data_IF_698952526939
#
_entry.id   IF_698952526939
#
_cell.length_a   1.000
_cell.length_b   1.000
_cell.length_c   1.000
_cell.angle_alpha   90.00
_cell.angle_beta   90.00
_cell.angle_gamma   90.00
#
_symmetry.space_group_name_H-M   'P 1'
#
loop_
_entity.id
_entity.type
_entity.pdbx_description
1 polymer ?
#
# COMPACT_ATOMS: atom_id res chain seq x y z
N UNK A 1 38.23 -20.41 37.17
CA UNK A 1 37.68 -20.84 36.40
C UNK A 1 37.57 -20.38 35.50
N UNK A 2 38.58 -21.56 34.43
CA UNK A 2 38.87 -21.48 33.05
C UNK A 2 37.13 -22.07 32.26
N UNK A 3 36.69 -20.32 31.37
CA UNK A 3 35.58 -20.64 30.26
C UNK A 3 36.04 -21.74 29.59
N UNK A 4 35.45 -22.30 29.18
CA UNK A 4 35.67 -23.55 28.55
C UNK A 4 35.53 -23.32 27.12
N UNK A 5 36.94 -23.48 25.87
CA UNK A 5 37.03 -22.63 24.73
C UNK A 5 36.11 -23.40 23.99
N UNK A 6 35.21 -24.54 24.02
CA UNK A 6 33.91 -24.72 23.74
C UNK A 6 32.65 -23.74 23.86
N UNK A 7 32.68 -23.22 24.72
CA UNK A 7 31.82 -22.26 24.98
C UNK A 7 32.14 -21.10 24.62
N UNK A 8 33.04 -20.31 24.18
CA UNK A 8 33.22 -18.83 23.70
C UNK A 8 33.57 -19.50 22.34
N UNK A 9 34.00 -20.70 21.48
CA UNK A 9 33.46 -21.13 20.32
C UNK A 9 32.10 -21.39 20.07
N UNK A 10 31.20 -21.66 20.87
CA UNK A 10 29.70 -22.14 20.62
C UNK A 10 28.80 -20.98 20.66
N UNK A 11 29.49 -19.57 21.63
CA UNK A 11 29.08 -17.94 21.37
C UNK A 11 29.28 -17.64 19.99
N UNK A 12 30.51 -17.65 19.75
CA UNK A 12 30.53 -17.04 18.82
C UNK A 12 29.76 -17.69 17.28
N UNK A 13 29.37 -19.07 17.41
CA UNK A 13 29.18 -19.66 16.05
C UNK A 13 27.10 -19.36 16.47
N UNK A 14 26.49 -19.12 17.71
CA UNK A 14 25.37 -18.47 18.04
C UNK A 14 24.98 -17.18 17.19
N UNK A 15 25.94 -16.17 17.98
CA UNK A 15 26.06 -15.06 17.54
C UNK A 15 26.08 -14.85 16.23
N UNK A 16 27.31 -15.64 15.67
CA UNK A 16 26.96 -15.53 13.96
C UNK A 16 25.96 -16.07 13.66
N UNK A 17 25.12 -17.03 13.74
CA UNK A 17 24.13 -17.37 13.04
C UNK A 17 23.03 -16.84 13.25
N UNK A 18 22.39 -16.37 14.68
CA UNK A 18 21.95 -15.06 14.55
C UNK A 18 22.23 -13.82 13.99
N UNK A 19 23.25 -13.74 13.54
CA UNK A 19 23.00 -12.24 12.87
C UNK A 19 23.65 -12.52 11.12
N UNK A 20 23.49 -13.97 10.77
CA UNK A 20 23.64 -13.84 9.62
C UNK A 20 21.59 -14.48 9.39
N UNK A 21 20.84 -15.04 10.43
CA UNK A 21 19.48 -15.28 10.25
C UNK A 21 19.24 -13.59 10.20
N UNK A 22 19.29 -12.82 11.15
CA UNK A 22 18.98 -11.54 11.17
C UNK A 22 19.37 -10.88 10.03
N UNK A 23 20.27 -11.35 9.09
CA UNK A 23 20.91 -10.82 8.00
C UNK A 23 19.78 -11.55 6.72
N UNK A 24 19.40 -12.55 6.89
CA UNK A 24 18.84 -13.13 6.03
C UNK A 24 17.21 -12.32 5.36
N UNK A 25 17.02 -12.11 5.79
CA UNK A 25 15.37 -11.16 6.11
C UNK A 25 15.44 -10.20 4.82
N UNK A 26 16.47 -10.67 3.86
CA UNK A 26 16.42 -9.38 2.67
C UNK A 26 15.54 -9.80 1.14
N UNK A 27 15.55 -11.30 1.50
CA UNK A 27 14.94 -11.32 -0.19
C UNK A 27 13.44 -12.83 -0.54
N UNK A 28 12.36 -12.41 0.15
CA UNK A 28 11.41 -13.19 -0.22
C UNK A 28 10.44 -12.15 -0.61
N UNK A 29 10.46 -11.06 -1.38
CA UNK A 29 9.69 -11.17 -2.37
C UNK A 29 9.28 -12.13 -3.66
N UNK A 30 8.71 -12.79 -3.51
CA UNK A 30 7.52 -13.75 -4.59
C UNK A 30 7.25 -12.85 -5.44
N UNK A 31 8.14 -12.29 -6.37
CA UNK A 31 7.38 -11.59 -7.56
C UNK A 31 6.30 -12.89 -8.22
N UNK A 32 5.16 -13.10 -8.03
CA UNK A 32 4.40 -14.29 -9.34
C UNK A 32 4.63 -13.91 -10.33
N UNK A 33 5.06 -13.59 -10.97
CA UNK A 33 5.36 -12.82 -12.40
C UNK A 33 4.05 -13.98 -13.51
N UNK A 34 3.13 -13.92 -12.52
CA UNK A 34 1.54 -14.55 -13.62
C UNK A 34 1.48 -13.76 -14.69
N UNK A 35 0.86 -14.01 -15.29
CA UNK A 35 0.18 -13.90 -16.80
C UNK A 35 0.05 -12.00 -17.46
N UNK A 36 0.53 -11.33 -18.33
CA UNK A 36 0.47 -10.14 -18.12
C UNK A 36 -0.86 -9.75 -18.33
N UNK A 37 -1.93 -9.69 -17.94
CA UNK A 37 -3.05 -8.23 -17.74
C UNK A 37 -2.05 -7.17 -16.90
N UNK A 38 -2.41 -6.02 -18.20
CA UNK A 38 -2.38 -4.62 -17.60
C UNK A 38 -3.11 -4.71 -16.45
N UNK A 39 -2.20 -4.23 -14.79
CA UNK A 39 -2.60 -3.96 -13.94
C UNK A 39 -2.65 -2.44 -13.23
N UNK A 40 -3.89 -1.63 -14.14
CA UNK A 40 -4.26 -0.45 -13.73
C UNK A 40 -3.82 -0.22 -12.80
N UNK A 41 -4.53 -0.85 -11.38
CA UNK A 41 -4.27 -0.39 -10.03
C UNK A 41 -2.77 -0.46 -9.17
N UNK A 42 -2.02 -1.02 -9.76
CA UNK A 42 -0.33 -1.43 -9.20
C UNK A 42 -0.11 -0.53 -8.54
N UNK A 43 0.93 -0.35 -7.19
CA UNK A 43 0.73 0.97 -7.03
C UNK A 43 2.18 0.36 -5.90
N UNK A 44 2.86 1.40 -5.30
CA UNK A 44 4.04 0.96 -4.74
C UNK A 44 3.82 1.95 -3.10
N UNK A 45 4.63 1.76 -2.17
CA UNK A 45 5.01 2.48 -0.86
C UNK A 45 6.52 2.67 -0.84
N UNK A 46 6.95 3.88 -0.16
CA UNK A 46 8.17 3.72 -0.19
C UNK A 46 8.70 3.51 1.60
N UNK A 47 9.25 2.44 1.59
CA UNK A 47 9.74 1.59 2.96
C UNK A 47 11.23 2.32 3.16
N UNK A 48 11.20 3.34 4.42
CA UNK A 48 12.58 3.75 4.56
C UNK A 48 13.69 3.15 5.12
N UNK A 49 15.01 3.48 4.58
CA UNK A 49 16.11 3.02 5.30
C UNK A 49 16.46 3.18 6.21
N UNK A 50 17.59 2.93 6.76
CA UNK A 50 18.15 2.91 7.84
C UNK A 50 18.41 4.42 8.78
N UNK A 51 18.87 4.93 7.59
CA UNK A 51 19.63 6.54 7.16
C UNK A 51 18.44 7.57 6.46
N UNK A 52 16.67 6.79 6.61
CA UNK A 52 15.99 8.13 5.55
C UNK A 52 16.21 9.26 5.90
N UNK A 53 15.80 9.56 4.75
CA UNK A 53 16.22 11.28 4.88
C UNK A 53 14.33 12.09 5.00
N UNK A 54 14.18 12.79 5.91
CA UNK A 54 13.07 13.47 6.22
C UNK A 54 12.01 13.47 5.40
N UNK A 55 12.25 13.56 3.98
CA UNK A 55 11.07 13.25 2.93
C UNK A 55 10.65 11.79 3.01
N UNK A 56 11.73 11.25 2.98
CA UNK A 56 10.83 9.62 2.73
C UNK A 56 9.93 9.53 3.70
N UNK A 57 10.64 9.67 5.52
CA UNK A 57 9.60 9.90 6.46
C UNK A 57 8.52 10.63 6.38
N UNK A 58 7.88 11.51 5.69
CA UNK A 58 6.86 12.17 5.37
C UNK A 58 6.34 11.03 4.54
N UNK A 59 6.18 10.72 3.74
CA UNK A 59 5.77 9.69 2.95
C UNK A 59 5.41 8.50 3.32
N UNK A 60 5.98 7.92 4.92
CA UNK A 60 5.74 6.45 4.97
C UNK A 60 3.90 6.39 5.18
N UNK A 61 3.62 5.19 4.78
CA UNK A 61 2.21 5.23 5.08
C UNK A 61 0.97 5.25 3.75
N UNK A 62 2.38 6.47 2.96
CA UNK A 62 1.47 6.31 1.78
C UNK A 62 2.14 5.50 0.70
N UNK A 63 0.83 5.09 -0.47
CA UNK A 63 0.52 4.28 -1.48
C UNK A 63 0.48 5.12 -2.23
N UNK A 64 1.48 5.08 -3.76
CA UNK A 64 1.50 5.45 -5.04
C UNK A 64 1.38 5.16 -5.77
N UNK A 65 0.27 5.06 -6.44
CA UNK A 65 0.53 4.42 -8.13
C UNK A 65 1.91 4.25 -8.64
N UNK A 66 2.40 3.15 -9.41
CA UNK A 66 3.33 3.20 -10.18
C UNK A 66 3.84 4.36 -10.70
N UNK A 67 2.66 4.86 -11.39
CA UNK A 67 3.11 6.02 -12.96
C UNK A 67 3.28 7.25 -11.78
N UNK A 68 2.82 7.65 -10.69
CA UNK A 68 3.00 8.55 -9.91
C UNK A 68 3.89 8.56 -8.31
N UNK A 69 4.50 7.76 -8.23
CA UNK A 69 5.74 7.73 -7.34
C UNK A 69 6.80 8.45 -7.52
N UNK A 70 7.26 8.77 -6.58
CA UNK A 70 8.31 10.29 -6.92
C UNK A 70 9.47 9.07 -7.32
N UNK A 71 10.62 9.44 -7.87
CA UNK A 71 12.03 8.56 -8.14
C UNK A 71 12.53 8.61 -6.44
N UNK A 72 13.47 7.53 -6.60
CA UNK A 72 14.15 7.44 -5.45
C UNK A 72 16.09 7.09 -6.19
N UNK A 73 16.52 7.90 -5.45
CA UNK A 73 16.13 8.84 -4.33
C UNK A 73 15.64 10.26 -4.33
N UNK A 74 14.86 11.11 -3.37
CA UNK A 74 14.13 12.10 -3.54
C UNK A 74 14.85 13.22 -3.90
N UNK A 75 14.49 14.09 -4.74
CA UNK A 75 15.22 15.63 -5.29
C UNK A 75 15.79 16.29 -3.78
N UNK A 76 15.62 16.24 -2.78
CA UNK A 76 15.90 16.65 -1.31
C UNK A 76 16.51 15.86 -0.20
N UNK A 77 17.19 14.86 -1.23
CA UNK A 77 17.65 13.52 -0.04
C UNK A 77 19.44 13.88 -0.04
N UNK A 78 19.70 14.44 1.35
CA UNK A 78 20.44 14.92 1.62
C UNK A 78 21.95 14.00 2.38
N UNK A 79 21.17 12.41 2.38
CA UNK A 79 22.29 11.15 2.68
C UNK A 79 22.88 10.93 1.50
N UNK A 80 23.93 10.57 1.85
CA UNK A 80 24.89 10.15 0.62
C UNK A 80 24.75 8.65 0.05
N UNK A 81 24.07 7.81 0.79
CA UNK A 81 23.69 6.53 -0.06
C UNK A 81 22.53 5.91 0.93
N UNK A 82 21.22 6.40 -0.21
CA UNK A 82 19.95 6.64 0.59
C UNK A 82 20.00 4.75 -0.05
N UNK A 83 19.03 4.50 1.35
CA UNK A 83 19.01 2.67 0.96
C UNK A 83 17.44 2.69 1.20
N UNK A 84 16.45 3.50 0.68
CA UNK A 84 15.08 3.20 0.57
C UNK A 84 14.80 2.73 -0.32
N UNK A 85 13.69 1.83 -0.11
CA UNK A 85 13.20 0.77 -1.29
C UNK A 85 11.29 1.22 -1.64
N UNK A 86 11.05 0.64 -2.87
CA UNK A 86 9.67 0.25 -2.84
C UNK A 86 9.16 -0.80 -2.94
N UNK A 87 8.05 -0.96 -1.70
CA UNK A 87 7.46 -2.38 -1.81
C UNK A 87 6.08 -2.07 -2.90
N UNK A 88 5.75 -3.33 -3.59
CA UNK A 88 5.05 -3.37 -4.68
C UNK A 88 3.61 -3.80 -3.75
N UNK A 89 2.58 -3.01 -4.05
CA UNK A 89 1.04 -3.44 -3.66
C UNK A 89 0.00 -3.79 -4.98
N UNK A 90 -0.86 -4.50 -5.60
CA UNK A 90 -1.86 -4.95 -6.38
C UNK A 90 -2.98 -3.45 -6.45
N UNK A 91 -3.18 -3.02 -5.26
CA UNK A 91 -3.94 -2.02 -5.58
C UNK A 91 -3.18 -0.66 -4.27
N UNK A 92 -3.74 0.59 -4.37
CA UNK A 92 -3.30 1.70 -3.62
C UNK A 92 -4.38 1.73 -2.35
N UNK A 93 -5.74 1.37 -2.48
CA UNK A 93 -6.35 1.20 -1.37
C UNK A 93 -5.73 0.01 -0.11
N UNK A 94 -5.97 0.57 1.07
CA UNK A 94 -5.78 -0.19 2.52
C UNK A 94 -7.39 -1.02 3.13
N UNK A 95 -7.91 -0.05 2.34
CA UNK A 95 -9.53 -0.73 3.15
C UNK A 95 -10.29 -1.75 2.11
N UNK A 96 -11.29 -2.32 2.33
CA UNK A 96 -12.43 -2.98 1.76
C UNK A 96 -13.73 -1.72 1.32
N UNK A 97 -14.02 -1.58 0.25
CA UNK A 97 -14.88 -0.42 -0.16
C UNK A 97 -16.43 -0.08 0.38
N UNK A 98 -16.66 -0.97 1.14
CA UNK A 98 -17.87 -1.69 1.92
C UNK A 98 -17.79 -2.57 2.90
N UNK A 99 -17.62 -2.01 4.21
CA UNK A 99 -17.89 -3.63 5.02
C UNK A 99 -19.30 -3.20 5.15
N UNK A 100 -19.39 -5.24 5.15
CA UNK A 100 -20.78 -5.52 5.15
C UNK A 100 -21.41 -5.19 6.21
N UNK A 101 -20.66 -4.80 7.30
CA UNK A 101 -21.48 -4.49 7.90
C UNK A 101 -21.89 -2.94 8.63
N UNK A 102 -22.34 -2.36 7.50
CA UNK A 102 -23.04 -1.77 7.87
C UNK A 102 -24.05 -1.45 8.91
N UNK A 103 -25.09 -2.24 9.43
CA UNK A 103 -25.49 -2.56 10.46
C UNK A 103 -24.91 -2.74 12.07
N UNK A 104 -23.66 -3.45 12.12
CA UNK A 104 -22.88 -2.72 13.33
C UNK A 104 -22.12 -1.73 13.50
N UNK A 105 -22.01 -0.83 12.64
CA UNK A 105 -21.92 1.25 12.37
C UNK A 105 -22.96 1.54 12.69
N UNK A 106 -24.60 1.10 13.36
CA UNK A 106 -25.15 1.86 13.14
C UNK A 106 -25.55 2.90 11.84
N UNK A 107 -25.20 2.02 10.40
CA UNK A 107 -26.25 3.03 9.58
C UNK A 107 -27.17 1.76 9.07
N UNK A 108 -28.18 1.71 9.93
CA UNK A 108 -29.55 1.04 9.53
C UNK A 108 -29.72 2.05 8.51
N UNK A 109 -30.60 1.50 7.45
CA UNK A 109 -31.64 1.82 6.90
C UNK A 109 -32.50 2.28 7.39
N UNK A 110 -32.58 3.78 7.57
CA UNK A 110 -34.02 4.37 8.59
C UNK A 110 -34.97 4.07 8.26
N UNK A 111 -36.20 3.48 9.37
CA UNK A 111 -37.56 2.77 8.95
C UNK A 111 -38.46 3.99 8.51
N UNK A 112 -37.96 4.22 7.32
CA UNK A 112 -38.62 5.38 6.31
C UNK A 112 -38.00 5.56 5.23
N UNK A 113 -38.56 4.68 4.11
CA UNK A 113 -37.85 4.74 2.79
C UNK A 113 -38.69 6.10 2.00
N UNK A 114 -37.91 7.37 2.89
CA UNK A 114 -38.17 8.74 2.51
C UNK A 114 -37.20 8.94 1.40
N UNK A 115 -37.62 8.74 0.09
CA UNK A 115 -36.60 8.83 -1.30
C UNK A 115 -36.36 10.41 -0.94
N UNK A 116 -35.34 10.95 -0.55
CA UNK A 116 -34.92 12.45 -0.55
C UNK A 116 -34.57 12.91 -1.90
N UNK A 117 -34.36 12.38 -3.01
CA UNK A 117 -34.34 12.65 -4.26
C UNK A 117 -35.36 13.46 -4.64
N UNK A 118 -35.61 14.76 -4.11
CA UNK A 118 -36.27 15.63 -4.46
C UNK A 118 -36.00 16.57 -6.26
N UNK A 119 -36.41 16.04 -7.30
CA UNK A 119 -36.01 16.94 -8.08
C UNK A 119 -36.37 16.18 -9.88
N UNK A 120 -36.50 16.80 -10.64
CA UNK A 120 -36.89 16.38 -12.06
C UNK A 120 -35.96 15.37 -12.58
N UNK A 121 -36.23 14.29 -13.15
CA UNK A 121 -34.90 13.44 -13.63
C UNK A 121 -34.54 14.16 -14.69
N UNK A 122 -32.99 14.62 -14.87
CA UNK A 122 -32.81 15.30 -16.22
C UNK A 122 -32.52 14.06 -17.03
N UNK A 123 -32.56 13.06 -17.46
CA UNK A 123 -32.55 12.00 -18.42
C UNK A 123 -34.26 12.18 -19.56
N UNK A 124 -35.10 12.27 -18.87
CA UNK A 124 -36.18 12.48 -19.09
C UNK A 124 -37.03 14.05 -20.11
N UNK A 125 -35.90 14.68 -19.76
CA UNK A 125 -35.83 16.10 -21.07
C UNK A 125 -35.20 15.97 -22.33
N UNK A 126 -34.16 14.96 -22.13
CA UNK A 126 -33.81 14.63 -23.42
C UNK A 126 -34.90 14.01 -24.56
N UNK A 127 -35.51 12.74 -24.11
CA UNK A 127 -36.75 12.48 -24.70
C UNK A 127 -37.47 13.27 -25.40
N UNK A 128 -38.00 13.85 -24.76
CA UNK A 128 -39.25 15.02 -25.45
C UNK A 128 -38.82 15.46 -26.27
N UNK A 129 -37.74 15.92 -26.85
CA UNK A 129 -37.59 16.59 -28.26
C UNK A 129 -37.07 15.56 -29.48
N UNK A 130 -37.69 14.69 -29.78
CA UNK A 130 -37.46 13.33 -30.24
C UNK A 130 -38.78 12.95 -31.35
N UNK A 131 -40.08 13.31 -30.76
CA UNK A 131 -40.89 12.96 -31.45
C UNK A 131 -42.03 14.31 -32.03
N UNK A 132 -41.49 15.22 -32.40
CA UNK A 132 -42.19 16.07 -33.24
C UNK A 132 -41.93 16.36 -34.61
N UNK A 133 -41.71 14.86 -35.06
CA UNK A 133 -41.56 15.91 -37.07
C UNK A 133 -42.39 14.38 -37.71
N UNK A 134 -43.71 14.38 -37.64
CA UNK A 134 -44.55 14.00 -38.66
C UNK A 134 -45.21 15.09 -38.90
#
# INVERSE_FOLDING_TARGET
MSISPFLIAALLVFVGCLWWVRRRDKTRTLSTAGPTTPQPYRCVAIRPGQEACPGVRSLAGRRFLVPAAPPLPLANCAVASCQCRYAHFADRRDDERRHSNALLRGLTPHTGNIDHRSGRDRRRSAAAGADARH
#
